data_IF_984808189522
#
_entry.id   IF_984808189522
#
_cell.length_a   1.000
_cell.length_b   1.000
_cell.length_c   1.000
_cell.angle_alpha   90.00
_cell.angle_beta   90.00
_cell.angle_gamma   90.00
#
_symmetry.space_group_name_H-M   'P 1'
#
loop_
_entity.id
_entity.type
_entity.pdbx_description
1 polymer ?
#
# COMPACT_ATOMS: atom_id res chain seq x y z
N UNK A 1 -12.12 18.49 10.69
CA UNK A 1 -12.65 17.92 9.81
C UNK A 1 -12.16 16.15 9.55
N UNK A 2 -13.17 15.92 10.06
CA UNK A 2 -12.44 14.58 10.24
C UNK A 2 -11.53 13.94 9.20
N UNK A 3 -10.76 13.04 9.54
CA UNK A 3 -9.46 12.34 8.55
C UNK A 3 -10.04 11.49 7.47
N UNK A 4 -11.18 11.40 6.92
CA UNK A 4 -11.69 10.18 6.10
C UNK A 4 -11.73 10.20 4.25
N UNK A 5 -11.91 11.41 4.01
CA UNK A 5 -12.21 11.35 2.52
C UNK A 5 -11.44 12.16 1.59
N UNK A 6 -10.39 13.29 2.31
CA UNK A 6 -9.67 13.97 1.56
C UNK A 6 -8.50 13.32 0.51
N UNK A 7 -7.80 12.75 1.57
CA UNK A 7 -6.48 12.48 0.79
C UNK A 7 -6.82 11.25 -0.28
N UNK A 8 -7.61 10.10 0.19
CA UNK A 8 -7.98 9.47 -1.05
C UNK A 8 -8.07 10.03 -2.84
N UNK A 9 -8.87 11.18 -2.90
CA UNK A 9 -9.32 12.12 -3.84
C UNK A 9 -7.74 12.56 -4.06
N UNK A 10 -7.18 13.01 -3.31
CA UNK A 10 -5.71 13.56 -3.72
C UNK A 10 -4.95 12.56 -4.19
N UNK A 11 -4.99 11.12 -3.93
CA UNK A 11 -4.17 10.19 -4.82
C UNK A 11 -4.58 10.11 -6.21
N UNK A 12 -5.98 9.57 -6.40
CA UNK A 12 -6.27 9.70 -7.44
C UNK A 12 -6.42 10.58 -8.46
N UNK A 13 -6.39 11.62 -7.80
CA UNK A 13 -6.39 12.95 -9.00
C UNK A 13 -4.93 12.99 -9.60
N UNK A 14 -4.11 12.63 -8.21
CA UNK A 14 -2.47 12.86 -8.72
C UNK A 14 -1.87 11.60 -9.60
N UNK A 15 -2.40 10.51 -9.48
CA UNK A 15 -2.43 9.61 -10.26
C UNK A 15 -2.86 9.72 -11.67
N UNK A 16 -3.77 10.04 -11.78
CA UNK A 16 -4.46 10.33 -12.64
C UNK A 16 -3.90 11.54 -14.28
N UNK A 17 -3.83 12.85 -13.04
CA UNK A 17 -2.47 13.51 -14.01
C UNK A 17 -1.18 13.37 -14.40
N UNK A 18 -0.82 12.11 -13.58
CA UNK A 18 0.84 11.64 -13.81
C UNK A 18 0.55 10.72 -15.07
N UNK A 19 1.74 10.78 -15.90
CA UNK A 19 1.74 9.93 -16.86
C UNK A 19 2.20 8.60 -16.71
N UNK A 20 1.66 8.04 -15.02
CA UNK A 20 1.62 6.75 -15.14
C UNK A 20 0.16 6.38 -14.58
N UNK A 21 -0.68 7.03 -15.50
CA UNK A 21 -2.47 7.14 -15.21
C UNK A 21 -2.87 5.69 -15.68
N UNK A 22 -2.15 5.30 -16.85
CA UNK A 22 -2.47 3.72 -17.28
C UNK A 22 -2.19 2.75 -16.61
N UNK A 23 -1.70 2.50 -15.32
CA UNK A 23 -1.25 1.67 -14.66
C UNK A 23 -1.95 1.90 -13.25
N UNK A 24 -1.70 0.60 -12.46
CA UNK A 24 -2.57 0.23 -11.32
C UNK A 24 -1.84 1.43 -10.14
N UNK A 25 -3.01 1.88 -9.29
CA UNK A 25 -2.55 2.75 -8.49
C UNK A 25 -3.04 2.22 -7.04
N UNK A 26 -2.41 1.76 -6.32
CA UNK A 26 -2.05 0.93 -4.38
C UNK A 26 -2.22 1.65 -3.84
N UNK A 27 -3.19 1.25 -3.05
CA UNK A 27 -3.20 2.09 -1.58
C UNK A 27 -3.04 0.97 -0.51
N UNK A 28 -1.83 1.61 0.05
CA UNK A 28 -1.74 1.29 1.29
C UNK A 28 -2.14 1.92 2.56
N UNK A 29 -2.20 1.37 3.42
CA UNK A 29 -2.59 2.40 5.03
C UNK A 29 -1.33 1.69 5.99
N UNK A 30 -0.30 2.36 5.97
CA UNK A 30 0.44 1.77 7.18
C UNK A 30 0.34 2.38 8.47
N UNK A 31 -0.80 3.21 8.98
CA UNK A 31 -1.74 3.19 9.95
C UNK A 31 -2.42 1.93 10.76
N UNK A 32 -2.73 1.38 10.37
CA UNK A 32 -3.50 0.09 11.09
C UNK A 32 -3.17 -1.06 10.74
N UNK A 33 -2.09 -0.97 10.53
CA UNK A 33 -0.95 -2.32 10.83
C UNK A 33 0.31 -2.43 11.49
N UNK A 34 1.01 -3.30 12.25
CA UNK A 34 2.20 -3.33 12.69
C UNK A 34 3.67 -3.67 11.77
N UNK A 35 4.21 -2.98 11.99
CA UNK A 35 5.69 -2.49 10.85
C UNK A 35 5.79 -4.25 10.16
N UNK A 36 6.24 -4.89 10.68
CA UNK A 36 6.16 -6.58 10.47
C UNK A 36 5.47 -6.86 9.69
N UNK A 37 3.95 -6.47 9.45
CA UNK A 37 2.86 -6.90 8.48
C UNK A 37 3.01 -5.92 7.42
N UNK A 38 3.11 -4.60 7.92
CA UNK A 38 3.24 -3.81 6.64
C UNK A 38 4.55 -3.82 5.76
N UNK A 39 5.05 -4.54 6.24
CA UNK A 39 6.72 -4.77 5.16
C UNK A 39 5.96 -6.14 4.19
N UNK A 40 5.64 -7.18 5.37
CA UNK A 40 5.17 -8.37 4.23
C UNK A 40 3.58 -8.21 3.54
N UNK A 41 3.37 -6.88 3.35
CA UNK A 41 2.30 -6.66 2.30
C UNK A 41 3.01 -5.70 1.27
N UNK A 42 3.84 -4.96 2.06
CA UNK A 42 4.52 -4.16 0.73
C UNK A 42 5.31 -4.85 0.08
N UNK A 43 6.27 -5.67 0.56
CA UNK A 43 7.33 -6.20 -0.45
C UNK A 43 6.90 -7.77 -0.74
N UNK A 44 6.17 -7.98 -0.24
CA UNK A 44 5.42 -9.45 -0.13
C UNK A 44 6.48 -10.46 0.95
N UNK A 45 6.22 -11.80 1.02
CA UNK A 45 6.83 -13.02 1.43
C UNK A 45 6.92 -13.87 0.86
N UNK A 46 8.10 -14.82 0.97
CA UNK A 46 8.03 -16.65 0.36
C UNK A 46 7.45 -17.26 1.09
N UNK A 47 7.24 -18.31 1.21
CA UNK A 47 6.28 -19.40 1.39
C UNK A 47 8.04 -20.02 2.43
N UNK A 48 8.02 -20.15 3.59
CA UNK A 48 8.94 -20.07 4.34
C UNK A 48 9.62 -19.32 5.17
N UNK A 49 9.13 -17.99 4.69
CA UNK A 49 9.74 -17.00 5.55
C UNK A 49 9.59 -16.62 6.58
N UNK A 50 8.58 -16.78 7.58
CA UNK A 50 8.51 -17.45 8.89
C UNK A 50 7.25 -18.33 9.21
N UNK A 51 7.05 -18.70 10.69
CA UNK A 51 6.11 -19.48 10.94
C UNK A 51 4.71 -19.35 10.35
N UNK A 52 4.47 -19.60 9.40
CA UNK A 52 3.00 -19.82 8.86
C UNK A 52 3.04 -18.86 7.58
N UNK A 53 4.37 -18.86 7.02
CA UNK A 53 3.99 -18.18 5.78
C UNK A 53 3.89 -19.68 4.66
N UNK A 54 2.43 -20.03 4.53
CA UNK A 54 2.12 -20.85 3.72
C UNK A 54 1.91 -20.86 1.79
N UNK A 55 2.21 -19.90 1.82
CA UNK A 55 2.38 -19.76 0.21
C UNK A 55 2.85 -18.45 0.17
N UNK A 56 3.16 -18.26 -1.54
CA UNK A 56 4.12 -16.94 -1.64
C UNK A 56 3.09 -15.66 -1.71
N UNK A 57 3.31 -14.89 -1.28
CA UNK A 57 2.45 -13.28 -1.92
C UNK A 57 3.73 -12.34 -1.93
N UNK A 58 3.02 -12.48 -3.62
CA UNK A 58 3.61 -10.66 -4.22
C UNK A 58 3.41 -9.66 -3.54
N UNK A 59 4.08 -9.01 -3.54
CA UNK A 59 4.36 -7.65 -2.64
C UNK A 59 3.07 -6.74 -3.55
N UNK A 60 3.01 -5.43 -2.41
CA UNK A 60 1.99 -4.22 -3.45
C UNK A 60 2.85 -3.40 -4.08
N UNK A 61 4.27 -3.42 -3.70
CA UNK A 61 5.28 -2.75 -4.76
C UNK A 61 4.55 -2.96 -5.87
N UNK A 62 5.54 -4.54 -6.22
CA UNK A 62 5.22 -5.35 -7.68
C UNK A 62 3.74 -5.18 -8.24
N UNK A 63 2.83 -5.13 -7.12
CA UNK A 63 1.90 -4.75 -7.75
C UNK A 63 1.17 -3.70 -8.46
N UNK A 64 2.16 -3.05 -7.90
CA UNK A 64 2.18 -1.43 -8.37
C UNK A 64 3.18 -0.91 -9.43
N UNK A 65 3.86 -2.34 -9.68
CA UNK A 65 4.70 -1.90 -11.18
C UNK A 65 4.20 -1.33 -12.32
N UNK A 66 4.75 -0.07 -12.91
CA UNK A 66 4.11 0.88 -13.92
C UNK A 66 3.42 1.79 -13.37
N UNK A 67 3.00 1.39 -12.14
CA UNK A 67 1.76 2.45 -12.07
C UNK A 67 2.05 3.42 -10.57
N UNK A 68 1.07 3.67 -9.60
CA UNK A 68 1.32 4.38 -8.62
C UNK A 68 0.91 3.82 -7.27
N UNK A 69 1.75 3.58 -6.30
CA UNK A 69 1.60 3.37 -5.00
C UNK A 69 1.25 4.10 -4.25
N UNK A 70 0.31 4.39 -3.30
CA UNK A 70 0.20 5.31 -2.38
C UNK A 70 0.24 5.14 -1.20
N UNK A 71 1.16 5.33 -0.20
CA UNK A 71 0.99 5.27 1.35
C UNK A 71 0.90 6.40 2.08
N UNK A 72 -0.31 6.22 2.43
CA UNK A 72 -0.53 6.71 4.17
C UNK A 72 -0.82 5.88 5.10
N UNK A 73 0.07 7.03 6.24
CA UNK A 73 -0.20 6.87 8.04
C UNK A 73 -0.78 7.75 8.06
N UNK A 74 -2.31 6.80 8.54
CA UNK A 74 -3.34 7.51 9.48
C UNK A 74 -2.51 7.27 11.67
N UNK A 75 -2.19 8.55 11.64
CA UNK A 75 -1.58 8.74 12.80
C UNK A 75 -2.85 8.16 14.10
N UNK A 76 -2.85 6.79 14.46
CA UNK A 76 -3.88 6.62 15.82
C UNK A 76 -3.27 7.14 17.02
N UNK A 77 -3.65 8.25 17.49
CA UNK A 77 -3.34 9.15 18.32
C UNK A 77 -3.77 8.26 19.53
N UNK A 78 -2.41 7.88 20.32
CA UNK A 78 -3.41 7.07 21.81
C UNK A 78 -4.26 6.25 22.33
#
# INVERSE_FOLDING_TARGET
MPDHSGKELIARSLHYYSSRNKGPLIKINCGALPDELLESEVFGFQKGAFTGAHKNKPGRLELAHEGTLFVRRHAVCG
#
